data_IF_067998103099
#
_entry.id   IF_067998103099
#
_cell.length_a   1.000
_cell.length_b   1.000
_cell.length_c   1.000
_cell.angle_alpha   90.00
_cell.angle_beta   90.00
_cell.angle_gamma   90.00
#
_symmetry.space_group_name_H-M   'P 1'
#
loop_
_entity.id
_entity.type
_entity.pdbx_description
1 polymer ?
#
# COMPACT_ATOMS: atom_id res chain seq x y z
N UNK A 1 7.89 -18.69 -13.67
CA UNK A 1 7.22 -17.56 -13.42
C UNK A 1 6.43 -17.64 -12.44
N UNK A 2 6.75 -17.46 -10.92
CA UNK A 2 5.57 -17.40 -10.05
C UNK A 2 5.09 -16.34 -9.98
N UNK A 3 3.55 -16.83 -9.60
CA UNK A 3 2.34 -15.93 -9.42
C UNK A 3 1.93 -16.14 -7.95
N UNK A 4 1.37 -15.71 -7.57
CA UNK A 4 0.65 -15.60 -6.36
C UNK A 4 -0.59 -14.33 -6.15
N UNK A 5 -1.49 -14.97 -6.00
CA UNK A 5 -2.81 -14.45 -6.20
C UNK A 5 -3.09 -13.48 -4.18
N UNK A 6 -3.27 -12.18 -4.66
CA UNK A 6 -3.27 -11.76 -3.70
C UNK A 6 -4.65 -10.92 -3.46
N UNK A 7 -5.27 -10.70 -2.39
CA UNK A 7 -6.52 -9.52 -2.53
C UNK A 7 -5.81 -8.06 -1.72
N UNK A 8 -6.42 -7.23 -2.74
CA UNK A 8 -5.93 -5.86 -2.08
C UNK A 8 -7.21 -5.02 -1.65
N UNK A 9 -7.67 -4.07 -0.56
CA UNK A 9 -8.45 -3.68 0.38
C UNK A 9 -7.51 -1.93 -0.19
N UNK A 10 -8.39 -1.08 -0.18
CA UNK A 10 -8.28 0.21 -0.56
C UNK A 10 -8.99 1.00 0.12
N UNK A 11 -8.48 0.94 1.43
CA UNK A 11 -10.14 1.94 2.16
C UNK A 11 -8.88 3.31 2.46
N UNK A 12 -10.12 4.23 2.81
CA UNK A 12 -9.58 5.46 2.97
C UNK A 12 -8.24 5.92 4.12
N UNK A 13 -8.00 5.15 4.74
CA UNK A 13 -7.66 5.31 5.88
C UNK A 13 -6.57 4.14 6.13
N UNK A 14 -6.63 2.77 5.51
CA UNK A 14 -5.90 1.88 5.71
C UNK A 14 -5.74 0.97 4.33
N UNK A 15 -4.89 0.71 3.53
CA UNK A 15 -4.44 -0.36 2.49
C UNK A 15 -4.06 -1.47 3.02
N UNK A 16 -4.90 -2.77 2.57
CA UNK A 16 -4.07 -4.03 3.34
C UNK A 16 -4.05 -4.96 1.63
N UNK A 17 -2.92 -5.59 2.06
CA UNK A 17 -2.70 -6.97 1.12
C UNK A 17 -2.87 -7.90 1.62
N UNK A 18 -3.75 -9.26 1.22
CA UNK A 18 -3.31 -10.25 2.01
C UNK A 18 -3.53 -11.74 0.57
N UNK A 19 -3.19 -13.05 1.23
CA UNK A 19 -3.66 -14.05 0.70
C UNK A 19 -4.53 -14.37 1.00
N UNK A 20 -4.72 -15.90 0.82
CA UNK A 20 -5.86 -16.73 1.24
C UNK A 20 -5.65 -16.85 2.45
N UNK A 21 -4.70 -16.91 3.39
CA UNK A 21 -4.44 -17.23 4.83
C UNK A 21 -4.08 -16.24 5.74
N UNK A 22 -3.83 -15.22 4.99
CA UNK A 22 -3.24 -14.18 6.47
C UNK A 22 -3.54 -12.45 5.68
N UNK A 23 -3.47 -11.73 6.02
CA UNK A 23 -2.85 -10.17 6.24
C UNK A 23 -1.25 -9.90 6.17
N UNK A 24 -0.77 -9.72 4.96
CA UNK A 24 0.94 -9.71 4.74
C UNK A 24 1.34 -8.03 4.83
N UNK A 25 0.39 -7.27 4.79
CA UNK A 25 0.73 -5.75 5.11
C UNK A 25 -0.20 -4.93 5.45
N UNK A 26 0.07 -4.13 6.51
CA UNK A 26 -1.59 -3.36 6.48
C UNK A 26 -0.69 -1.80 6.73
N UNK A 27 -0.85 -0.76 5.75
CA UNK A 27 -0.75 0.59 6.27
C UNK A 27 -1.13 1.75 5.91
N UNK A 28 -1.05 2.98 6.77
CA UNK A 28 -1.72 3.99 6.31
C UNK A 28 -2.29 3.76 4.60
N UNK A 29 -3.26 4.43 4.30
CA UNK A 29 -3.54 5.06 2.77
C UNK A 29 -3.03 6.51 2.88
N UNK A 30 -1.75 6.47 2.64
CA UNK A 30 -1.14 8.15 3.10
C UNK A 30 -0.32 7.76 2.04
N UNK A 31 0.29 9.27 1.31
CA UNK A 31 1.50 9.24 0.21
C UNK A 31 2.27 10.82 0.54
N UNK A 32 3.48 10.70 0.51
CA UNK A 32 3.96 11.87 1.16
C UNK A 32 4.37 12.58 -0.82
N UNK A 33 4.38 13.62 -1.10
CA UNK A 33 4.74 14.25 -2.38
C UNK A 33 5.64 15.13 -2.25
N UNK A 34 6.96 15.07 -3.04
CA UNK A 34 7.65 16.82 -3.18
C UNK A 34 7.07 17.41 -3.99
N UNK A 35 6.36 18.43 -3.69
CA UNK A 35 5.05 19.44 -4.43
C UNK A 35 5.82 19.98 -5.90
N UNK A 36 7.26 20.64 -5.48
CA UNK A 36 7.96 21.31 -6.64
C UNK A 36 8.50 20.46 -7.62
N UNK A 37 8.41 18.99 -7.41
CA UNK A 37 9.02 18.06 -8.45
C UNK A 37 7.81 16.98 -9.01
N UNK A 38 6.88 16.83 -8.58
CA UNK A 38 5.04 16.02 -8.62
C UNK A 38 5.69 15.04 -8.30
N UNK A 39 6.46 14.55 -7.40
CA UNK A 39 7.36 13.14 -7.44
C UNK A 39 7.08 12.77 -5.55
N UNK A 40 6.57 11.41 -5.46
CA UNK A 40 6.27 10.66 -4.62
C UNK A 40 7.46 9.84 -3.52
N UNK A 41 7.41 10.96 -2.62
CA UNK A 41 8.72 10.51 -1.59
C UNK A 41 8.77 9.75 -0.75
N UNK A 42 6.91 9.33 -0.40
CA UNK A 42 7.49 8.13 0.56
C UNK A 42 6.14 7.50 0.53
N UNK A 43 5.22 6.69 1.18
CA UNK A 43 3.75 5.86 1.17
C UNK A 43 4.00 5.04 2.07
N UNK A 44 2.64 5.08 3.23
CA UNK A 44 2.21 4.38 4.54
C UNK A 44 3.05 5.17 5.64
N UNK A 45 3.44 4.26 6.49
CA UNK A 45 3.91 4.98 7.67
C UNK A 45 5.10 5.53 7.33
N UNK A 46 6.09 5.89 6.00
CA UNK A 46 7.79 6.75 6.25
C UNK A 46 7.43 8.24 5.40
#
# INVERSE_FOLDING_TARGET
>A
MFSKDLGIDLGTMFTRLADSTQVLSEEPTIVAIEVADQKMVAVGRE
#
